data_IF_099839029940
#
_entry.id   IF_099839029940
#
_cell.length_a   1.000
_cell.length_b   1.000
_cell.length_c   1.000
_cell.angle_alpha   90.00
_cell.angle_beta   90.00
_cell.angle_gamma   90.00
#
_symmetry.space_group_name_H-M   'P 1'
#
loop_
_entity.id
_entity.type
_entity.pdbx_description
1 polymer ?
#
# COMPACT_ATOMS: atom_id res chain seq x y z
N UNK A 1 13.36 -4.38 -30.24
CA UNK A 1 12.23 -3.30 -29.31
C UNK A 1 10.98 -3.54 -28.76
N UNK A 2 10.64 -4.58 -29.05
CA UNK A 2 9.16 -4.59 -28.27
C UNK A 2 9.45 -5.30 -26.92
N UNK A 3 11.10 -5.59 -26.51
CA UNK A 3 11.08 -6.09 -25.28
C UNK A 3 11.30 -5.12 -23.83
N UNK A 4 11.77 -3.85 -24.28
CA UNK A 4 11.91 -3.30 -23.16
C UNK A 4 10.68 -2.83 -22.56
N UNK A 5 9.15 -2.30 -23.60
CA UNK A 5 8.17 -1.86 -22.49
C UNK A 5 7.74 -3.03 -22.14
N UNK A 6 7.97 -4.29 -22.39
CA UNK A 6 7.60 -5.36 -21.79
C UNK A 6 8.32 -5.34 -20.14
N UNK A 7 9.47 -5.55 -20.36
CA UNK A 7 10.19 -5.18 -19.43
C UNK A 7 10.01 -4.02 -18.18
N UNK A 8 10.02 -2.86 -19.12
CA UNK A 8 9.57 -2.27 -18.41
C UNK A 8 8.11 -2.53 -17.41
N UNK A 9 7.49 -2.74 -18.13
CA UNK A 9 5.64 -3.31 -17.52
C UNK A 9 5.84 -4.33 -16.70
N UNK A 10 6.18 -5.23 -16.53
CA UNK A 10 7.02 -6.45 -15.72
C UNK A 10 6.98 -5.89 -14.25
N UNK A 11 8.69 -4.81 -14.70
CA UNK A 11 9.11 -4.41 -13.63
C UNK A 11 8.32 -3.17 -12.74
N UNK A 12 7.44 -2.56 -13.52
CA UNK A 12 6.00 -1.70 -12.62
C UNK A 12 5.05 -2.69 -11.74
N UNK A 13 4.62 -3.61 -12.88
CA UNK A 13 3.47 -4.92 -12.34
C UNK A 13 4.02 -5.41 -11.19
N UNK A 14 4.91 -6.29 -11.26
CA UNK A 14 5.58 -7.35 -10.47
C UNK A 14 6.53 -6.85 -9.78
N UNK A 15 7.58 -5.97 -10.01
CA UNK A 15 8.51 -5.48 -9.29
C UNK A 15 10.02 -6.39 -9.76
N UNK A 16 9.46 -6.97 -10.68
CA UNK A 16 10.93 -7.65 -11.34
C UNK A 16 11.90 -6.56 -12.47
N UNK A 17 13.17 -6.65 -11.98
CA UNK A 17 14.34 -5.51 -12.28
C UNK A 17 15.45 -6.15 -13.25
N UNK A 18 15.04 -7.77 -12.99
CA UNK A 18 16.10 -8.57 -13.59
C UNK A 18 16.36 -7.98 -14.91
N UNK A 19 15.82 -7.73 -15.96
CA UNK A 19 15.96 -8.10 -17.19
C UNK A 19 15.98 -5.73 -17.68
N UNK A 20 15.53 -5.04 -16.53
CA UNK A 20 15.42 -3.56 -16.69
C UNK A 20 16.78 -2.88 -17.09
N UNK A 21 16.72 -2.71 -18.01
CA UNK A 21 18.21 -1.96 -18.69
C UNK A 21 18.92 -0.73 -17.58
N UNK A 22 20.19 -0.93 -17.13
CA UNK A 22 20.60 0.17 -16.07
C UNK A 22 20.09 1.48 -16.57
N UNK A 23 20.34 2.01 -17.97
CA UNK A 23 19.94 3.09 -18.14
C UNK A 23 18.87 3.61 -17.59
N UNK A 24 17.93 2.48 -17.92
CA UNK A 24 16.44 3.21 -17.21
C UNK A 24 16.11 3.10 -15.81
N UNK A 25 16.93 2.36 -15.12
CA UNK A 25 16.83 2.36 -13.70
C UNK A 25 17.72 3.94 -13.23
N UNK A 26 18.59 4.07 -13.84
CA UNK A 26 19.03 5.32 -13.50
C UNK A 26 18.25 6.41 -13.97
N UNK A 27 17.61 6.24 -14.90
CA UNK A 27 16.39 7.38 -15.69
C UNK A 27 15.53 7.62 -14.28
N UNK A 28 14.82 6.60 -13.57
CA UNK A 28 13.93 6.36 -12.69
C UNK A 28 14.33 6.73 -11.22
N UNK A 29 16.00 6.69 -10.83
CA UNK A 29 16.25 7.16 -9.96
C UNK A 29 16.54 8.40 -9.81
N UNK A 30 16.90 9.13 -11.31
CA UNK A 30 17.28 10.88 -11.59
C UNK A 30 15.80 11.26 -11.27
N UNK A 31 14.85 10.93 -11.60
CA UNK A 31 13.49 11.63 -11.73
C UNK A 31 12.95 11.17 -10.73
N UNK A 32 13.71 10.72 -9.61
CA UNK A 32 12.68 10.52 -8.42
C UNK A 32 11.70 9.87 -7.96
N UNK A 33 11.50 8.23 -9.27
CA UNK A 33 10.28 7.29 -9.37
C UNK A 33 10.61 6.48 -8.71
N UNK A 34 11.70 6.26 -8.77
CA UNK A 34 12.59 4.57 -8.33
C UNK A 34 11.35 3.99 -7.45
N UNK A 35 10.10 4.28 -6.93
CA UNK A 35 9.29 3.87 -5.96
C UNK A 35 8.41 3.33 -6.86
N UNK A 36 8.16 3.80 -7.96
CA UNK A 36 7.17 2.91 -9.03
C UNK A 36 7.90 2.10 -9.48
N UNK A 37 8.76 1.70 -9.55
CA UNK A 37 9.70 0.31 -9.37
C UNK A 37 9.65 -0.45 -8.88
N UNK A 38 8.96 -0.06 -7.57
CA UNK A 38 9.05 -1.44 -6.51
C UNK A 38 7.19 -1.86 -6.27
N UNK A 39 6.93 -2.87 -6.80
CA UNK A 39 5.45 -2.92 -6.24
C UNK A 39 5.11 -2.73 -4.67
N UNK A 40 4.27 -1.17 -4.69
CA UNK A 40 3.79 -1.10 -3.58
C UNK A 40 2.43 -1.48 -2.84
N UNK A 41 2.03 -1.49 -1.37
CA UNK A 41 0.40 -1.23 -1.18
C UNK A 41 -0.24 -1.02 -2.11
N UNK A 42 -0.23 0.47 -3.14
CA UNK A 42 -1.43 0.81 -3.87
C UNK A 42 -1.56 0.00 -4.99
N UNK A 43 -0.53 -0.98 -5.08
CA UNK A 43 -0.88 -1.75 -6.54
C UNK A 43 -1.93 -3.37 -5.70
N UNK A 44 -1.21 -3.25 -4.71
CA UNK A 44 -2.64 -4.45 -4.06
C UNK A 44 -3.97 -3.77 -3.95
N UNK A 45 -3.78 -2.16 -3.52
CA UNK A 45 -5.09 -1.59 -3.15
C UNK A 45 -6.10 -1.60 -4.41
N UNK A 46 -5.31 -1.02 -6.23
CA UNK A 46 -6.28 -1.26 -7.09
C UNK A 46 -6.87 -2.63 -7.64
N UNK A 47 -5.84 -3.97 -7.10
CA UNK A 47 -6.04 -5.35 -7.83
C UNK A 47 -7.15 -5.66 -6.75
N UNK A 48 -7.50 -5.20 -5.42
CA UNK A 48 -8.55 -5.68 -4.64
C UNK A 48 -9.65 -4.76 -5.34
N UNK A 49 -9.55 -3.60 -5.19
CA UNK A 49 -10.57 -2.86 -6.41
C UNK A 49 -11.33 -3.80 -7.23
N UNK A 50 -10.51 -3.79 -8.34
CA UNK A 50 -10.95 -4.73 -9.36
C UNK A 50 -11.60 -5.88 -9.31
N UNK A 51 -11.02 -6.62 -8.34
CA UNK A 51 -11.37 -8.13 -8.31
C UNK A 51 -12.95 -7.55 -7.19
N UNK A 52 -12.96 -6.73 -6.32
CA UNK A 52 -14.22 -7.18 -6.00
C UNK A 52 -15.31 -5.52 -6.63
N UNK A 53 -14.99 -5.76 -7.75
CA UNK A 53 -16.09 -5.08 -8.59
C UNK A 53 -16.54 -5.95 -9.63
N UNK A 54 -15.39 -6.64 -10.23
CA UNK A 54 -15.51 -7.78 -11.18
C UNK A 54 -16.78 -9.04 -10.55
N UNK A 55 -16.20 -9.25 -8.71
CA UNK A 55 -17.17 -9.99 -8.38
C UNK A 55 -18.30 -9.30 -7.69
N UNK A 56 -18.64 -8.59 -7.75
CA UNK A 56 -19.84 -7.84 -6.99
C UNK A 56 -20.87 -7.70 -8.28
N UNK A 57 -20.51 -8.20 -9.47
CA UNK A 57 -21.71 -8.20 -10.70
C UNK A 57 -21.61 -9.32 -10.94
N UNK A 58 -20.92 -10.89 -10.60
CA UNK A 58 -21.03 -11.98 -10.53
C UNK A 58 -22.09 -12.42 -9.50
N UNK A 59 -22.79 -13.45 -10.20
CA UNK A 59 -23.61 -14.66 -10.16
C UNK A 59 -23.41 -15.26 -8.73
N UNK A 60 -22.33 -15.18 -8.65
CA UNK A 60 -21.16 -15.79 -7.16
C UNK A 60 -21.76 -14.46 -5.91
N UNK A 61 -22.10 -15.59 -4.95
CA UNK A 61 -22.64 -14.79 -4.19
C UNK A 61 -21.62 -14.27 -3.09
N UNK A 62 -21.94 -13.12 -1.98
CA UNK A 62 -20.59 -12.04 -1.59
C UNK A 62 -19.38 -13.09 -0.89
N UNK A 63 -20.23 -14.19 -0.27
CA UNK A 63 -18.74 -14.93 0.71
C UNK A 63 -17.98 -15.48 -0.37
N UNK A 64 -18.45 -16.53 -1.34
CA UNK A 64 -17.33 -16.97 -2.51
C UNK A 64 -16.75 -15.84 -3.13
N UNK A 65 -17.12 -14.95 -3.25
CA UNK A 65 -16.74 -13.53 -3.91
C UNK A 65 -15.13 -13.19 -2.89
N UNK A 66 -15.11 -12.78 -1.61
CA UNK A 66 -14.01 -12.34 -0.55
C UNK A 66 -13.42 -14.29 -0.86
N UNK A 67 -13.71 -15.29 -0.77
CA UNK A 67 -12.72 -16.32 -0.57
C UNK A 67 -11.96 -16.18 -2.47
N UNK A 68 -12.24 -15.97 -3.04
CA UNK A 68 -11.92 -15.59 -4.41
C UNK A 68 -10.44 -14.95 -4.16
N UNK A 69 -10.85 -13.74 -3.74
CA UNK A 69 -10.43 -12.85 -3.63
C UNK A 69 -9.13 -12.81 -2.56
N UNK A 70 -9.28 -13.50 -1.73
CA UNK A 70 -8.42 -13.99 -0.91
C UNK A 70 -7.34 -15.04 -1.65
N UNK A 71 -7.65 -16.06 -2.47
CA UNK A 71 -6.80 -17.03 -3.14
C UNK A 71 -6.10 -16.21 -4.03
N UNK A 72 -6.68 -14.88 -4.78
CA UNK A 72 -5.71 -13.96 -5.47
C UNK A 72 -4.85 -13.61 -5.45
N UNK A 73 -5.17 -12.99 -4.05
CA UNK A 73 -3.83 -12.52 -3.12
C UNK A 73 -3.06 -12.99 -3.16
N UNK A 74 -3.16 -14.11 -2.10
CA UNK A 74 -2.44 -15.34 -2.23
C UNK A 74 -1.14 -15.66 -2.98
N UNK A 75 -1.48 -15.99 -4.36
CA UNK A 75 -1.14 -15.96 -5.59
C UNK A 75 -0.53 -14.84 -5.83
N UNK A 76 -0.42 -13.50 -5.20
CA UNK A 76 0.01 -12.50 -5.76
C UNK A 76 1.09 -12.09 -5.27
N UNK A 77 1.14 -12.77 -3.78
CA UNK A 77 2.34 -12.28 -2.59
C UNK A 77 3.20 -13.63 -3.29
N UNK A 78 2.74 -14.68 -3.69
CA UNK A 78 3.88 -15.95 -4.48
C UNK A 78 4.64 -15.43 -6.09
N UNK A 79 4.08 -14.32 -6.67
CA UNK A 79 4.66 -13.78 -8.03
C UNK A 79 5.52 -12.80 -7.78
N UNK A 80 5.18 -11.90 -6.60
CA UNK A 80 6.06 -10.95 -6.20
C UNK A 80 7.24 -11.10 -5.50
N UNK A 81 7.51 -12.84 -5.26
CA UNK A 81 8.23 -13.49 -4.32
C UNK A 81 7.96 -12.77 -3.03
N UNK A 82 7.21 -12.32 -2.30
CA UNK A 82 6.70 -11.99 -1.04
C UNK A 82 7.96 -10.89 -0.51
N UNK A 83 7.60 -9.97 -1.99
CA UNK A 83 8.50 -8.46 -1.48
C UNK A 83 7.25 -7.93 0.09
N UNK A 84 8.87 -7.23 0.68
CA UNK A 84 7.57 -6.89 2.30
C UNK A 84 6.77 -6.11 1.96
N UNK A 85 6.72 -4.74 1.61
CA UNK A 85 5.76 -4.20 1.01
C UNK A 85 4.48 -4.81 0.63
N UNK A 86 4.33 -5.58 -0.30
CA UNK A 86 3.25 -6.54 -0.73
C UNK A 86 2.43 -6.94 -0.06
N UNK A 87 3.78 -8.44 0.92
CA UNK A 87 3.26 -8.87 1.62
C UNK A 87 2.50 -8.56 2.75
N UNK A 88 3.06 -7.03 3.24
CA UNK A 88 2.18 -6.40 4.31
C UNK A 88 0.31 -5.63 3.87
N UNK A 89 0.36 -5.06 2.83
CA UNK A 89 -0.95 -4.94 2.00
C UNK A 89 -1.83 -6.29 1.84
N UNK A 90 -0.93 -7.14 1.29
CA UNK A 90 -2.17 -8.44 1.36
C UNK A 90 -2.76 -9.02 2.53
N UNK A 91 -1.73 -9.19 3.53
CA UNK A 91 -2.23 -9.80 4.78
C UNK A 91 -3.34 -8.56 5.45
N UNK A 92 -2.73 -7.12 5.58
CA UNK A 92 -3.90 -6.30 5.93
C UNK A 92 -5.51 -6.79 5.38
N UNK A 93 -5.07 -6.91 3.54
CA UNK A 93 -6.36 -7.05 2.93
C UNK A 93 -6.93 -8.57 3.30
N UNK A 94 -5.92 -9.76 3.44
CA UNK A 94 -7.03 -10.51 3.84
C UNK A 94 -6.92 -10.40 4.75
N UNK A 95 -6.92 -10.14 5.89
CA UNK A 95 -7.60 -9.88 7.26
C UNK A 95 -8.95 -9.11 7.49
N UNK A 96 -8.97 -8.14 6.47
CA UNK A 96 -10.04 -7.35 6.36
C UNK A 96 -11.06 -8.20 5.76
N UNK A 97 -10.46 -8.96 4.45
CA UNK A 97 -11.80 -10.12 4.26
C UNK A 97 -11.98 -11.14 4.40
N UNK A 98 -11.46 -11.83 5.40
CA UNK A 98 -12.08 -12.45 6.41
C UNK A 98 -13.16 -12.18 7.63
N UNK A 99 -12.82 -10.65 7.90
CA UNK A 99 -13.84 -10.36 9.00
C UNK A 99 -14.67 -9.98 8.58
N UNK A 100 -15.27 -9.37 7.14
CA UNK A 100 -15.74 -9.45 6.30
C UNK A 100 -16.90 -11.26 6.06
N UNK A 101 -16.01 -12.13 5.85
CA UNK A 101 -16.55 -13.29 5.47
C UNK A 101 -17.48 -14.25 7.23
N UNK A 102 -16.84 -13.30 8.31
CA UNK A 102 -17.38 -13.63 9.55
C UNK A 102 -18.20 -12.86 10.07
N UNK A 103 -18.66 -11.99 8.70
CA UNK A 103 -19.46 -10.99 9.65
C UNK A 103 -19.49 -9.94 10.69
N UNK A 104 -17.99 -10.20 10.95
CA UNK A 104 -17.47 -9.02 12.17
C UNK A 104 -17.10 -7.48 11.56
N UNK A 105 -17.31 -6.53 12.51
CA UNK A 105 -16.98 -5.06 11.52
C UNK A 105 -15.48 -5.69 12.00
N UNK A 106 -14.70 -5.00 10.68
CA UNK A 106 -13.17 -5.03 10.84
C UNK A 106 -12.73 -3.94 11.95
N UNK A 107 -12.29 -4.04 12.47
CA UNK A 107 -11.70 -2.72 13.56
C UNK A 107 -10.07 -2.38 12.58
N UNK A 108 -9.85 -1.33 12.28
CA UNK A 108 -8.46 -0.77 11.92
C UNK A 108 -7.49 -1.37 12.55
N UNK A 109 -7.66 -1.30 14.22
CA UNK A 109 -6.21 -1.11 15.08
C UNK A 109 -6.29 -2.56 15.11
N UNK A 110 -7.35 -3.29 15.45
CA UNK A 110 -7.25 -4.72 15.71
C UNK A 110 -6.18 -5.41 14.07
N UNK A 111 -6.68 -4.81 12.74
CA UNK A 111 -6.02 -5.21 11.38
C UNK A 111 -4.57 -4.91 11.58
N UNK A 112 -4.24 -3.58 12.08
CA UNK A 112 -2.95 -3.45 11.83
C UNK A 112 -2.08 -3.81 13.35
N UNK A 113 -2.47 -4.42 14.25
CA UNK A 113 -2.00 -4.97 14.83
C UNK A 113 -1.76 -6.80 14.94
N UNK A 114 -2.75 -7.34 14.24
CA UNK A 114 -2.45 -8.86 13.83
C UNK A 114 -1.82 -8.82 12.68
N UNK A 115 -1.94 -7.99 11.99
CA UNK A 115 -0.83 -7.90 10.60
C UNK A 115 0.64 -7.80 11.07
N UNK A 116 0.88 -6.81 11.98
CA UNK A 116 2.50 -6.73 12.61
C UNK A 116 2.63 -7.74 13.79
N UNK A 117 2.03 -8.64 14.29
CA UNK A 117 1.91 -9.84 14.86
C UNK A 117 2.55 -10.78 14.06
N UNK A 118 1.80 -11.02 12.78
CA UNK A 118 2.01 -12.04 11.87
C UNK A 118 2.60 -11.59 11.42
N UNK A 119 3.62 -10.95 10.87
CA UNK A 119 4.92 -10.67 10.08
C UNK A 119 5.90 -10.85 10.89
N UNK A 120 6.07 -10.17 12.49
CA UNK A 120 6.88 -10.35 13.10
C UNK A 120 7.22 -11.66 14.21
N UNK A 121 6.13 -12.44 14.30
CA UNK A 121 6.45 -13.70 14.20
C UNK A 121 7.19 -14.69 13.16
N UNK A 122 6.69 -14.34 11.92
CA UNK A 122 7.52 -14.59 10.92
C UNK A 122 8.89 -14.83 10.86
N UNK A 123 9.35 -12.94 10.93
CA UNK A 123 10.31 -12.85 11.24
C UNK A 123 10.77 -11.35 11.95
N UNK A 124 11.34 -11.39 13.13
CA UNK A 124 11.65 -10.55 14.13
C UNK A 124 11.98 -9.18 13.98
N UNK A 125 13.28 -9.51 12.94
CA UNK A 125 14.13 -8.47 12.32
C UNK A 125 13.37 -7.35 11.27
N UNK A 126 12.36 -7.73 11.44
CA UNK A 126 11.09 -6.84 10.16
C UNK A 126 11.00 -5.41 10.98
N UNK A 127 11.02 -5.14 11.79
CA UNK A 127 10.56 -4.26 12.99
C UNK A 127 12.11 -3.33 12.83
N UNK A 128 13.25 -3.80 12.50
CA UNK A 128 14.63 -3.13 12.35
C UNK A 128 14.44 -2.29 10.55
N UNK A 129 13.49 -3.26 9.62
CA UNK A 129 13.33 -2.85 8.64
C UNK A 129 12.63 -1.40 8.17
N UNK A 130 13.05 -0.62 7.65
CA UNK A 130 12.93 0.61 7.14
C UNK A 130 11.09 0.78 6.38
N UNK A 131 10.98 -0.36 5.79
CA UNK A 131 10.00 -0.43 4.59
C UNK A 131 8.74 -0.46 5.89
N UNK A 132 9.00 -1.85 7.00
CA UNK A 132 8.05 -1.72 8.05
C UNK A 132 7.69 -0.58 9.03
N UNK A 133 9.13 -0.20 8.84
CA UNK A 133 8.33 1.18 9.81
C UNK A 133 8.00 2.65 9.34
N UNK A 134 7.99 2.52 8.13
CA UNK A 134 6.92 3.43 7.13
C UNK A 134 5.54 2.76 6.37
N UNK A 135 5.44 1.72 6.41
CA UNK A 135 4.31 1.14 6.54
C UNK A 135 3.27 0.98 7.28
N UNK A 136 3.53 0.62 8.50
CA UNK A 136 2.64 0.82 9.89
C UNK A 136 2.57 1.99 10.37
N UNK A 137 4.10 2.93 10.31
CA UNK A 137 4.06 3.67 10.67
C UNK A 137 3.19 5.02 10.05
N UNK A 138 2.66 5.03 8.65
CA UNK A 138 1.95 5.74 7.65
C UNK A 138 1.02 5.73 7.98
N UNK A 139 0.23 4.01 7.85
CA UNK A 139 -1.01 3.60 8.51
C UNK A 139 -1.31 4.11 9.94
N UNK A 140 -0.72 3.83 10.82
CA UNK A 140 -0.92 4.30 12.49
C UNK A 140 -1.13 5.78 12.18
N UNK A 141 -0.23 6.65 11.37
CA UNK A 141 -0.47 8.03 11.17
C UNK A 141 -2.53 8.21 11.03
N UNK A 142 -2.14 7.62 9.69
CA UNK A 142 -3.61 8.19 9.19
C UNK A 142 -4.55 7.70 10.13
N UNK A 143 -4.74 6.36 10.49
CA UNK A 143 -5.88 6.15 11.60
C UNK A 143 -5.87 7.10 13.07
N UNK A 144 -5.01 7.02 13.67
CA UNK A 144 -4.57 7.77 14.93
C UNK A 144 -5.12 9.51 14.60
N UNK A 145 -4.67 10.31 13.47
CA UNK A 145 -4.75 11.95 13.24
C UNK A 145 -6.39 11.84 12.77
N UNK A 146 -6.47 11.07 11.84
CA UNK A 146 -8.08 11.31 11.22
C UNK A 146 -9.01 11.35 11.97
N UNK A 147 -8.91 10.70 13.27
CA UNK A 147 -10.06 10.42 14.08
C UNK A 147 -10.25 12.13 14.65
N UNK A 148 -9.02 12.50 14.60
CA UNK A 148 -9.41 14.32 15.53
C UNK A 148 -9.89 15.32 14.30
N UNK A 149 -9.78 14.78 13.22
CA UNK A 149 -10.41 15.56 11.82
C UNK A 149 -11.90 15.28 11.92
N UNK A 150 -12.68 16.45 12.55
CA UNK A 150 -14.42 16.43 11.88
C UNK A 150 -14.66 16.66 10.99
N UNK A 151 -15.42 15.82 10.31
CA UNK A 151 -16.05 16.18 8.85
C UNK A 151 -16.59 17.15 8.81
N UNK A 152 -16.21 18.49 8.16
CA UNK A 152 -17.44 19.46 8.20
C UNK A 152 -18.21 19.27 6.37
N UNK A 153 -19.65 18.87 6.62
CA UNK A 153 -20.45 18.45 6.11
C UNK A 153 -21.03 19.46 4.51
N UNK A 154 -20.37 20.62 4.92
CA UNK A 154 -21.15 21.43 3.82
C UNK A 154 -20.06 22.35 2.50
N UNK A 155 -18.95 22.01 2.40
CA UNK A 155 -18.40 22.49 1.24
C UNK A 155 -18.52 21.49 -0.20
N UNK A 156 -18.20 21.73 -1.13
CA UNK A 156 -18.80 21.38 -2.36
C UNK A 156 -17.97 20.18 -2.72
N UNK A 157 -17.90 19.24 -3.20
CA UNK A 157 -17.69 17.94 -3.34
C UNK A 157 -16.18 17.58 -3.56
N UNK A 158 -15.77 18.16 -4.62
CA UNK A 158 -14.02 18.12 -5.08
C UNK A 158 -13.42 18.85 -4.57
N UNK A 159 -13.76 19.97 -3.81
CA UNK A 159 -12.86 20.79 -2.73
C UNK A 159 -12.55 20.01 -1.66
N UNK A 160 -13.75 19.65 -0.93
CA UNK A 160 -13.77 18.07 -0.03
C UNK A 160 -12.56 17.41 -0.32
N UNK A 161 -12.51 16.86 -1.66
CA UNK A 161 -12.07 15.67 -1.77
C UNK A 161 -10.36 15.51 -1.72
N UNK A 162 -9.83 17.32 -2.28
CA UNK A 162 -9.02 17.20 -2.53
C UNK A 162 -8.39 17.57 -1.47
N UNK A 163 -8.95 18.49 -0.12
CA UNK A 163 -8.48 18.98 0.91
C UNK A 163 -8.50 17.57 1.97
N UNK A 164 -9.21 15.87 1.62
CA UNK A 164 -9.29 15.18 2.51
C UNK A 164 -7.79 14.44 2.39
N UNK A 165 -7.64 14.56 0.70
CA UNK A 165 -6.13 13.55 0.39
C UNK A 165 -5.25 14.07 0.98
N UNK A 166 -5.27 15.73 1.11
CA UNK A 166 -4.19 16.52 1.69
C UNK A 166 -4.05 16.21 3.31
N UNK A 167 -5.23 16.01 3.49
CA UNK A 167 -5.04 15.95 4.78
C UNK A 167 -4.22 13.88 5.74
N UNK A 168 -5.02 13.04 4.83
CA UNK A 168 -4.31 11.84 4.73
C UNK A 168 -2.83 11.93 4.60
N UNK A 169 -2.79 12.38 3.65
CA UNK A 169 -0.85 12.46 3.28
C UNK A 169 -0.10 13.28 4.48
N UNK A 170 -0.79 14.42 5.15
CA UNK A 170 -0.56 15.33 6.51
C UNK A 170 -0.02 14.09 7.38
N UNK A 171 -1.46 13.56 7.77
CA UNK A 171 -1.61 12.64 8.69
C UNK A 171 -0.16 11.67 8.59
N UNK A 172 -0.28 11.12 7.61
CA UNK A 172 0.56 9.99 7.46
C UNK A 172 2.17 10.35 7.44
N UNK A 173 2.10 11.50 7.11
CA UNK A 173 3.85 12.30 7.37
C UNK A 173 4.46 12.76 8.77
N UNK A 174 3.26 13.08 9.29
CA UNK A 174 3.43 13.30 10.49
C UNK A 174 4.38 11.94 11.66
N UNK A 175 4.25 10.84 11.18
CA UNK A 175 5.39 9.83 12.19
C UNK A 175 5.94 9.35 10.95
N UNK A 176 5.68 9.18 9.46
CA UNK A 176 7.04 8.95 8.96
C UNK A 176 7.78 9.95 8.70
N UNK A 177 8.02 11.19 8.76
CA UNK A 177 9.12 12.39 8.46
C UNK A 177 10.23 11.87 9.92
N UNK A 178 9.83 11.75 10.50
CA UNK A 178 11.28 11.47 12.06
C UNK A 178 11.38 10.27 11.40
N UNK A 179 10.90 9.27 10.97
CA UNK A 179 11.57 8.14 11.07
C UNK A 179 12.49 8.03 9.82
N UNK A 180 12.11 8.82 8.61
CA UNK A 180 13.30 9.03 7.63
C UNK A 180 14.50 10.00 7.83
N UNK A 181 14.12 11.14 8.88
CA UNK A 181 15.30 11.92 9.41
C UNK A 181 15.63 11.20 10.27
N UNK A 182 15.53 9.95 11.20
CA UNK A 182 16.74 9.20 12.14
C UNK A 182 17.58 8.16 11.03
N UNK A 183 16.88 7.81 9.80
CA UNK A 183 17.67 6.60 9.17
C UNK A 183 18.53 7.47 8.09
N UNK A 184 18.37 8.61 7.55
CA UNK A 184 18.61 9.63 6.09
C UNK A 184 19.79 10.54 5.94
N UNK A 185 19.14 11.22 7.69
CA UNK A 185 19.80 12.41 8.07
C UNK A 185 19.47 13.67 7.18
N UNK A 186 18.65 13.24 5.69
CA UNK A 186 18.30 14.35 5.02
C UNK A 186 16.73 13.93 4.79
N UNK A 187 16.24 15.51 4.77
CA UNK A 187 14.61 15.38 4.14
C UNK A 187 14.60 16.16 3.24
N UNK A 188 14.19 15.39 1.91
CA UNK A 188 13.82 16.20 0.92
C UNK A 188 12.38 16.70 0.94
N UNK A 189 12.09 18.19 1.22
CA UNK A 189 11.23 18.93 0.86
C UNK A 189 9.82 18.47 -0.55
N UNK A 190 10.41 17.71 -1.54
CA UNK A 190 9.80 17.50 -2.63
C UNK A 190 9.27 15.89 -2.27
N UNK A 191 9.26 15.66 -0.98
CA UNK A 191 8.74 14.49 -0.74
C UNK A 191 7.00 14.88 -0.48
N UNK A 192 6.87 16.05 0.30
CA UNK A 192 5.54 16.66 0.27
C UNK A 192 4.60 16.78 -0.87
N UNK A 193 6.09 17.25 -2.27
CA UNK A 193 4.83 17.64 -3.26
C UNK A 193 4.82 16.12 -4.07
N UNK A 194 5.41 15.31 -3.80
CA UNK A 194 5.18 14.18 -5.19
C UNK A 194 4.19 13.31 -4.38
N UNK A 195 3.79 13.06 -2.85
CA UNK A 195 2.66 12.62 -2.59
C UNK A 195 1.12 12.99 -2.28
N UNK A 196 0.88 14.27 -2.94
CA UNK A 196 0.12 15.19 -3.66
C UNK A 196 -0.46 14.99 -4.73
N UNK A 197 0.20 14.84 -5.49
CA UNK A 197 0.32 14.43 -7.14
C UNK A 197 0.11 12.95 -7.60
#
# INVERSE_FOLDING_TARGET
MPSETGDLLLAILLGDKKDLSEQIQINFKNSNLSHMLAVSGAHVSYIIIGLTYITQNSIMGKRKARVFCIFFLIIFMAITNFTPSVTRACIMAILTLVSKILYKKADIYTNISISALIILLYNPYSLLDLGFKLSFGGTIGIVIFMRFIKKKQEEPKLLNYIKQMALVSICANIIIIPIIMNNFNTVSLTFLVSNIL
#
